data_IF_565982538704
#
_entry.id   IF_565982538704
#
_cell.length_a   1.000
_cell.length_b   1.000
_cell.length_c   1.000
_cell.angle_alpha   90.00
_cell.angle_beta   90.00
_cell.angle_gamma   90.00
#
_symmetry.space_group_name_H-M   'P 1'
#
loop_
_entity.id
_entity.type
_entity.pdbx_description
1 polymer ?
#
# COMPACT_ATOMS: atom_id res chain seq x y z
N UNK A 1 -11.86 -14.21 8.80
CA UNK A 1 -10.76 -13.94 7.41
C UNK A 1 -11.26 -13.39 6.38
N UNK A 2 -10.22 -12.23 6.33
CA UNK A 2 -10.59 -11.64 5.11
C UNK A 2 -10.98 -11.76 3.85
N UNK A 3 -11.81 -11.17 2.97
CA UNK A 3 -11.37 -11.54 1.39
C UNK A 3 -10.77 -10.76 0.93
N UNK A 4 -10.14 -11.56 -0.33
CA UNK A 4 -9.05 -10.47 -1.05
C UNK A 4 -9.26 -9.17 -1.66
N UNK A 5 -10.81 -9.05 -2.37
CA UNK A 5 -11.03 -7.56 -2.27
C UNK A 5 -11.29 -6.71 -0.93
N UNK A 6 -11.43 -7.14 0.01
CA UNK A 6 -11.35 -6.57 1.43
C UNK A 6 -9.53 -5.80 1.94
N UNK A 7 -8.89 -6.96 1.76
CA UNK A 7 -7.19 -6.92 1.80
C UNK A 7 -7.24 -5.39 0.71
N UNK A 8 -7.40 -5.46 -0.61
CA UNK A 8 -7.28 -4.73 -1.28
C UNK A 8 -7.71 -3.34 -0.79
N UNK A 9 -8.78 -3.24 -0.63
CA UNK A 9 -9.44 -2.16 -0.22
C UNK A 9 -8.81 -1.67 1.19
N UNK A 10 -8.47 -2.17 1.87
CA UNK A 10 -7.57 -1.65 3.38
C UNK A 10 -6.06 -1.28 2.89
N UNK A 11 -5.34 -1.82 1.85
CA UNK A 11 -4.22 -1.28 1.10
C UNK A 11 -4.45 -0.28 0.63
N UNK A 12 -5.51 0.00 -0.20
CA UNK A 12 -5.57 1.05 -0.75
C UNK A 12 -6.33 2.42 -0.16
N UNK A 13 -6.68 2.30 0.85
CA UNK A 13 -7.05 2.80 2.14
C UNK A 13 -5.77 3.42 2.64
N UNK A 14 -5.19 2.62 2.95
CA UNK A 14 -3.63 3.24 3.61
C UNK A 14 -2.98 3.76 2.69
N UNK A 15 -2.69 3.56 1.16
CA UNK A 15 -2.50 4.27 0.38
C UNK A 15 -2.73 6.13 0.04
N UNK A 16 -4.24 5.91 0.54
CA UNK A 16 -4.94 7.22 -0.11
C UNK A 16 -4.57 8.51 1.46
N UNK A 17 -4.83 7.62 2.34
CA UNK A 17 -4.85 8.28 3.54
C UNK A 17 -2.62 8.89 4.03
N UNK A 18 -2.34 8.07 3.70
CA UNK A 18 -1.11 8.61 3.52
C UNK A 18 -0.80 9.47 2.50
N UNK A 19 -0.96 9.51 1.39
CA UNK A 19 -0.98 10.36 0.24
C UNK A 19 -1.40 11.59 0.29
N UNK A 20 -2.66 11.65 1.19
CA UNK A 20 -3.56 12.83 1.39
C UNK A 20 -2.65 13.19 2.84
N UNK A 21 -1.76 12.19 4.07
CA UNK A 21 -1.75 13.07 4.94
C UNK A 21 -0.39 13.89 4.89
N UNK A 22 0.22 13.29 3.72
CA UNK A 22 1.68 14.08 3.68
C UNK A 22 1.57 15.05 1.96
N UNK A 23 0.56 14.70 1.36
CA UNK A 23 0.06 15.63 -0.07
C UNK A 23 1.28 15.22 -1.06
N UNK A 24 1.02 13.61 -1.29
CA UNK A 24 2.17 13.19 -1.89
C UNK A 24 1.42 12.54 -3.63
N UNK A 25 2.65 13.38 -4.48
CA UNK A 25 1.48 12.58 -5.85
C UNK A 25 2.15 11.31 -5.82
N UNK A 26 1.34 10.22 -7.12
CA UNK A 26 1.84 8.50 -7.58
C UNK A 26 2.86 9.14 -7.80
N UNK A 27 3.82 10.25 -8.19
CA UNK A 27 5.13 10.12 -8.70
C UNK A 27 5.89 9.57 -7.64
N UNK A 28 5.72 10.27 -6.39
CA UNK A 28 6.61 10.49 -5.51
C UNK A 28 6.02 8.64 -4.34
N UNK A 29 4.79 8.64 -4.56
CA UNK A 29 4.67 7.58 -3.89
C UNK A 29 5.14 5.91 -4.62
N UNK A 30 5.18 6.35 -6.18
CA UNK A 30 5.78 5.21 -6.93
C UNK A 30 7.49 5.10 -6.79
N UNK A 31 7.73 6.16 -6.44
CA UNK A 31 9.53 6.57 -6.25
C UNK A 31 10.02 5.69 -4.32
N UNK A 32 8.77 5.82 -3.78
CA UNK A 32 9.26 5.38 -2.10
C UNK A 32 9.19 3.86 -2.53
N UNK A 33 8.12 3.46 -3.60
CA UNK A 33 8.10 2.09 -3.78
C UNK A 33 9.16 1.47 -4.30
N UNK A 34 9.49 2.12 -4.93
CA UNK A 34 10.94 1.29 -6.02
C UNK A 34 10.74 1.62 -7.23
N UNK A 35 9.28 1.55 -8.05
CA UNK A 35 8.95 1.38 -9.20
C UNK A 35 8.76 2.86 -9.73
N UNK A 36 8.42 2.38 -11.01
CA UNK A 36 8.51 3.43 -12.03
C UNK A 36 6.79 4.22 -12.02
N UNK A 37 6.23 5.23 -12.38
CA UNK A 37 5.11 5.81 -12.88
C UNK A 37 4.00 4.91 -13.30
N UNK A 38 4.51 4.49 -14.60
CA UNK A 38 3.35 3.31 -15.44
C UNK A 38 3.23 2.46 -14.54
N UNK A 39 4.22 1.53 -13.58
CA UNK A 39 4.42 0.09 -12.90
C UNK A 39 3.37 0.83 -11.78
N UNK A 40 3.09 2.10 -11.21
CA UNK A 40 2.85 2.44 -10.07
C UNK A 40 0.82 2.13 -10.74
N UNK A 41 0.86 2.96 -11.53
CA UNK A 41 -0.34 2.66 -11.70
C UNK A 41 -0.76 1.42 -12.01
N UNK A 42 -0.36 0.83 -12.47
CA UNK A 42 -0.78 -0.64 -12.62
C UNK A 42 -0.82 -1.32 -10.90
N UNK A 43 -0.37 -1.12 -10.46
CA UNK A 43 -0.02 -2.06 -8.72
C UNK A 43 -1.85 -1.08 -8.43
N UNK A 44 -1.81 0.28 -8.12
CA UNK A 44 -3.26 0.70 -7.79
C UNK A 44 -4.02 -0.02 -8.41
N UNK A 45 -4.51 -0.18 -9.61
CA UNK A 45 -5.47 -1.34 -10.44
C UNK A 45 -5.64 -2.95 -9.61
N UNK A 46 -4.52 -3.04 -9.72
CA UNK A 46 -4.30 -4.53 -9.30
C UNK A 46 -3.48 -4.31 -8.03
N UNK A 47 -4.49 -3.88 -6.44
CA UNK A 47 -2.96 -4.39 -5.73
C UNK A 47 -2.64 -5.12 -5.15
N UNK A 48 -3.19 -6.47 -5.63
CA UNK A 48 -2.40 -8.31 -5.37
C UNK A 48 -1.19 -8.12 -5.99
N UNK A 49 -1.21 -7.06 -6.93
CA UNK A 49 0.63 -7.54 -7.53
C UNK A 49 1.45 -6.47 -7.36
N UNK A 50 1.01 -5.90 -6.25
CA UNK A 50 2.41 -5.33 -5.02
C UNK A 50 3.31 -6.15 -4.37
N UNK A 51 4.82 -6.13 -4.95
CA UNK A 51 5.29 -6.82 -4.55
C UNK A 51 5.73 -6.55 -2.82
N UNK A 52 6.17 -7.66 -2.03
CA UNK A 52 6.67 -7.39 -0.77
C UNK A 52 7.49 -6.61 -0.56
N UNK A 53 8.74 -6.23 -1.72
CA UNK A 53 9.59 -5.05 -1.44
C UNK A 53 9.34 -3.94 -1.20
N UNK A 54 7.89 -3.65 -2.94
CA UNK A 54 7.34 -2.18 -2.32
C UNK A 54 6.43 -2.06 -1.18
N UNK A 55 5.82 -3.14 -0.88
CA UNK A 55 4.73 -3.02 0.38
C UNK A 55 6.00 -2.81 1.61
N UNK A 56 6.95 -3.32 1.88
CA UNK A 56 8.25 -2.90 2.96
C UNK A 56 8.57 -1.70 2.68
N UNK A 57 8.77 -1.56 1.79
CA UNK A 57 9.73 -0.13 1.37
C UNK A 57 8.43 0.89 1.75
N UNK A 58 7.21 1.04 1.69
CA UNK A 58 6.56 1.92 1.57
C UNK A 58 5.98 1.83 3.69
N UNK A 59 5.89 0.53 3.69
CA UNK A 59 5.81 0.32 5.51
C UNK A 59 6.72 1.45 5.99
N UNK A 60 7.80 1.27 5.70
CA UNK A 60 9.19 1.41 6.41
C UNK A 60 9.24 3.47 6.14
N UNK A 61 8.77 3.76 5.33
CA UNK A 61 9.32 4.95 4.90
C UNK A 61 7.77 6.34 5.49
N UNK A 62 6.86 5.18 5.58
CA UNK A 62 5.22 5.39 6.20
C UNK A 62 5.08 5.91 7.63
N UNK A 63 5.81 4.99 8.15
CA UNK A 63 5.53 4.04 9.49
C UNK A 63 4.39 3.37 10.01
N UNK A 64 4.24 2.91 8.91
CA UNK A 64 2.43 2.27 8.86
C UNK A 64 2.62 1.37 10.15
N UNK A 65 1.61 1.26 10.63
CA UNK A 65 1.20 0.40 11.90
C UNK A 65 0.86 -1.09 11.56
N UNK A 66 1.39 -1.65 12.73
CA UNK A 66 0.85 -3.05 12.84
C UNK A 66 -0.46 -3.94 12.37
N UNK A 67 -1.47 -2.85 13.01
CA UNK A 67 -3.23 -2.91 12.06
C UNK A 67 -3.49 -2.87 11.08
N UNK A 68 -2.43 -1.38 10.79
CA UNK A 68 -2.45 -1.08 9.26
C UNK A 68 -2.33 -2.81 8.25
N UNK A 69 -0.89 -2.64 8.53
CA UNK A 69 -0.23 -3.92 8.04
C UNK A 69 -1.27 -4.90 7.65
N UNK A 70 -1.97 -5.76 9.16
CA UNK A 70 -2.08 -6.83 8.91
C UNK A 70 -3.70 -6.79 8.62
N UNK A 71 -4.05 -5.56 8.31
CA UNK A 71 -5.41 -5.15 7.46
C UNK A 71 -5.34 -5.86 5.92
N UNK A 72 -4.28 -5.18 5.48
CA UNK A 72 -4.17 -5.63 4.23
C UNK A 72 -3.67 -6.84 3.49
N UNK A 73 -2.92 -7.37 4.89
CA UNK A 73 -1.80 -8.44 4.80
C UNK A 73 -2.49 -10.00 4.61
N UNK A 74 -4.15 -9.61 5.20
CA UNK A 74 -5.25 -11.05 5.58
C UNK A 74 -5.23 -11.46 6.96
N UNK A 75 -4.25 -10.58 7.79
CA UNK A 75 -3.94 -11.29 8.90
C UNK A 75 -4.48 -10.53 10.07
N UNK A 76 -5.20 -11.47 11.32
CA UNK A 76 -6.22 -10.84 11.97
C UNK A 76 -4.88 -10.36 13.37
N UNK A 77 -4.66 -9.16 13.13
CA UNK A 77 -4.07 -8.58 14.05
C UNK A 77 -4.55 -8.81 15.71
N UNK A 78 -3.92 -8.54 16.91
CA UNK A 78 -4.25 -9.38 18.16
C UNK A 78 -3.70 -8.02 18.81
#
# INVERSE_FOLDING_TARGET
MLKPKEMDAYLMKAIKGTAGYFKLSPEELARTAGCKKATWYRRIKNPENFTLRELRRMIIRYSWDASTVCSFMGVEGK
#
